data_IF_905392237436
#
_entry.id   IF_905392237436
#
_cell.length_a   1.000
_cell.length_b   1.000
_cell.length_c   1.000
_cell.angle_alpha   90.00
_cell.angle_beta   90.00
_cell.angle_gamma   90.00
#
_symmetry.space_group_name_H-M   'P 1'
#
loop_
_entity.id
_entity.type
_entity.pdbx_description
1 polymer ?
#
# COMPACT_ATOMS: atom_id res chain seq x y z
N UNK A 1 -24.37 52.58 -52.46
CA UNK A 1 -25.67 53.13 -51.57
C UNK A 1 -25.08 52.08 -50.42
N UNK A 2 -24.11 52.23 -49.50
CA UNK A 2 -23.48 53.39 -48.83
C UNK A 2 -24.29 53.48 -47.17
N UNK A 3 -23.45 53.30 -46.47
CA UNK A 3 -23.93 53.77 -45.09
C UNK A 3 -24.85 52.82 -44.28
N UNK A 4 -24.13 52.35 -42.88
CA UNK A 4 -24.45 52.31 -41.73
C UNK A 4 -24.18 53.72 -41.07
N UNK A 5 -24.14 54.03 -39.76
CA UNK A 5 -24.37 53.59 -38.61
C UNK A 5 -25.34 54.12 -37.54
N UNK A 6 -26.02 53.91 -36.62
CA UNK A 6 -26.05 54.83 -35.29
C UNK A 6 -25.81 53.80 -33.96
N UNK A 7 -25.08 53.51 -32.84
CA UNK A 7 -25.32 53.90 -31.52
C UNK A 7 -26.34 54.58 -30.96
N UNK A 8 -26.70 54.02 -29.93
CA UNK A 8 -26.65 54.99 -28.50
C UNK A 8 -26.91 54.23 -27.58
N UNK A 9 -26.12 54.76 -26.40
CA UNK A 9 -25.65 53.75 -25.03
C UNK A 9 -26.99 54.47 -24.39
N UNK A 10 -27.18 53.54 -22.98
CA UNK A 10 -28.11 53.99 -21.90
C UNK A 10 -27.32 53.14 -20.70
N UNK A 11 -26.52 53.57 -19.83
CA UNK A 11 -25.90 53.12 -18.58
C UNK A 11 -26.96 53.77 -17.30
N UNK A 12 -26.95 52.62 -16.56
CA UNK A 12 -27.82 53.02 -15.03
C UNK A 12 -27.34 52.19 -14.22
N UNK A 13 -26.02 52.93 -13.23
CA UNK A 13 -26.17 52.10 -12.11
C UNK A 13 -26.44 51.24 -11.23
N UNK A 14 -25.94 50.59 -10.33
CA UNK A 14 -26.96 49.87 -8.95
C UNK A 14 -26.78 50.89 -7.67
N UNK A 15 -28.06 50.44 -6.82
CA UNK A 15 -27.73 51.00 -5.79
C UNK A 15 -27.05 50.28 -5.08
N UNK A 16 -25.75 51.00 -4.35
CA UNK A 16 -24.95 50.88 -3.00
C UNK A 16 -25.91 51.71 -2.61
N UNK A 17 -26.28 51.92 -1.19
CA UNK A 17 -25.18 51.60 -0.02
C UNK A 17 -25.97 51.66 1.45
N UNK A 18 -25.09 51.64 2.83
CA UNK A 18 -25.39 51.90 3.96
C UNK A 18 -26.46 51.51 5.00
N UNK A 19 -26.75 51.04 6.16
CA UNK A 19 -25.42 50.68 6.89
C UNK A 19 -25.64 50.41 8.24
N UNK A 20 -24.54 49.57 8.91
CA UNK A 20 -24.30 49.88 10.37
C UNK A 20 -25.24 50.05 11.36
N UNK A 21 -24.72 49.30 12.49
CA UNK A 21 -24.47 49.90 13.78
C UNK A 21 -23.97 48.45 14.76
N UNK A 22 -23.04 48.35 14.88
CA UNK A 22 -21.94 47.88 15.92
C UNK A 22 -22.00 48.07 17.14
N UNK A 23 -22.43 47.59 18.16
CA UNK A 23 -22.21 47.16 19.77
C UNK A 23 -22.19 46.08 20.00
N UNK A 24 -20.81 45.54 20.40
CA UNK A 24 -19.91 45.98 21.40
C UNK A 24 -20.67 45.23 22.93
N UNK A 25 -20.01 44.64 23.30
CA UNK A 25 -19.81 44.33 24.45
C UNK A 25 -19.05 42.88 24.81
N UNK A 26 -17.46 43.00 25.20
CA UNK A 26 -16.35 42.19 26.00
C UNK A 26 -16.53 41.67 27.51
N UNK A 27 -16.29 40.64 27.10
CA UNK A 27 -16.08 39.74 28.44
C UNK A 27 -15.42 38.46 28.72
N UNK A 28 -14.03 38.73 28.92
CA UNK A 28 -13.18 37.43 29.19
C UNK A 28 -13.30 36.65 30.47
N UNK A 29 -13.29 35.42 30.38
CA UNK A 29 -13.28 34.29 31.34
C UNK A 29 -12.14 33.30 30.45
N UNK A 30 -10.53 33.41 31.73
CA UNK A 30 -9.68 32.23 31.58
C UNK A 30 -10.93 31.06 32.05
N UNK A 31 -10.62 29.86 32.37
CA UNK A 31 -10.15 28.85 32.56
C UNK A 31 -9.16 27.83 31.89
N UNK A 32 -8.07 28.23 33.32
CA UNK A 32 -6.89 27.32 32.83
C UNK A 32 -7.74 25.89 33.68
N UNK A 33 -7.22 24.49 32.65
CA UNK A 33 -7.12 23.14 32.85
C UNK A 33 -6.44 22.37 32.11
N UNK A 34 -5.59 21.92 32.91
CA UNK A 34 -4.38 21.17 32.95
C UNK A 34 -3.89 20.30 32.15
N UNK A 35 -2.78 19.89 31.39
CA UNK A 35 -1.56 18.86 31.13
C UNK A 35 -2.38 17.75 30.82
N UNK A 36 -2.52 17.46 29.66
CA UNK A 36 -2.93 16.20 29.71
C UNK A 36 -2.46 15.33 28.08
N UNK A 37 -1.24 15.24 28.16
CA UNK A 37 -0.63 14.56 26.90
C UNK A 37 -0.75 13.39 26.89
N UNK A 38 -2.03 12.64 26.37
CA UNK A 38 -2.37 11.23 25.92
C UNK A 38 -1.04 10.69 25.27
N UNK A 39 0.02 10.09 25.33
CA UNK A 39 0.73 9.37 24.50
C UNK A 39 -0.19 8.27 23.47
N UNK A 40 -0.75 8.16 22.54
CA UNK A 40 -0.57 7.16 22.33
C UNK A 40 0.29 6.19 21.72
N UNK A 41 0.17 5.05 22.76
CA UNK A 41 1.20 3.75 22.64
C UNK A 41 0.92 3.15 21.43
N UNK A 42 1.76 3.24 20.41
CA UNK A 42 1.54 1.89 19.28
C UNK A 42 1.48 0.49 19.58
N UNK A 43 0.69 0.33 19.14
CA UNK A 43 0.51 -1.72 19.52
C UNK A 43 1.89 -2.58 19.24
N UNK A 44 2.16 -2.81 20.42
CA UNK A 44 3.10 -3.61 20.85
C UNK A 44 3.14 -4.79 19.10
N UNK A 45 3.63 -5.08 18.52
CA UNK A 45 3.93 -6.29 17.67
C UNK A 45 4.24 -7.47 17.95
N UNK A 46 3.33 -8.37 17.48
CA UNK A 46 3.09 -10.02 17.64
C UNK A 46 4.19 -10.60 17.78
N UNK A 47 5.06 -9.82 17.81
CA UNK A 47 6.84 -10.55 17.57
C UNK A 47 7.20 -11.57 18.65
N UNK A 48 6.55 -11.99 20.20
CA UNK A 48 7.35 -12.02 21.24
C UNK A 48 6.61 -13.10 21.68
N UNK A 49 5.57 -14.28 20.49
CA UNK A 49 5.02 -15.13 21.05
C UNK A 49 5.22 -16.72 20.51
N UNK A 50 6.39 -16.95 19.81
CA UNK A 50 6.31 -17.80 19.26
C UNK A 50 7.89 -18.24 19.06
N UNK A 51 8.42 -18.63 21.05
CA UNK A 51 9.54 -18.72 21.71
C UNK A 51 9.23 -19.79 22.65
N UNK A 52 8.53 -20.61 22.39
CA UNK A 52 8.67 -22.14 23.28
C UNK A 52 7.90 -23.35 22.61
N UNK A 53 8.43 -24.24 22.90
CA UNK A 53 8.36 -25.55 22.53
C UNK A 53 8.75 -26.07 21.08
N UNK A 54 9.68 -27.11 21.14
CA UNK A 54 10.32 -27.97 21.53
C UNK A 54 11.80 -28.28 22.37
N UNK A 55 11.92 -28.67 23.13
CA UNK A 55 13.20 -29.48 23.37
C UNK A 55 12.84 -30.60 23.13
N UNK A 56 13.96 -31.96 23.14
CA UNK A 56 14.99 -32.26 23.69
C UNK A 56 16.05 -33.19 22.58
N UNK A 57 17.33 -33.66 23.50
CA UNK A 57 18.41 -33.93 22.75
C UNK A 57 19.32 -34.84 22.50
N UNK A 58 20.50 -34.59 21.75
CA UNK A 58 21.78 -35.59 21.78
C UNK A 58 22.83 -34.89 22.37
N UNK A 59 23.71 -35.16 23.33
CA UNK A 59 24.57 -34.86 24.24
C UNK A 59 25.59 -34.69 24.08
N UNK A 60 26.75 -34.06 24.12
CA UNK A 60 28.17 -34.82 25.17
C UNK A 60 28.48 -33.20 25.91
N UNK A 61 28.54 -33.36 27.08
CA UNK A 61 28.90 -33.02 27.85
C UNK A 61 30.86 -33.31 27.86
N UNK A 62 31.41 -32.32 27.92
CA UNK A 62 33.07 -32.55 28.12
C UNK A 62 33.68 -31.26 29.93
N UNK A 63 33.30 -32.38 30.48
CA UNK A 63 34.38 -32.00 32.09
C UNK A 63 35.26 -31.99 32.11
N UNK A 64 36.37 -30.33 31.62
CA UNK A 64 37.93 -30.58 31.74
C UNK A 64 38.78 -29.13 32.11
N UNK A 65 38.05 -28.05 31.20
CA UNK A 65 38.46 -27.20 31.33
C UNK A 65 37.23 -25.89 31.62
N UNK A 66 37.14 -25.45 32.54
CA UNK A 66 36.19 -24.35 32.76
C UNK A 66 36.44 -22.66 32.02
N UNK A 67 36.16 -23.26 30.74
CA UNK A 67 36.37 -22.08 29.95
C UNK A 67 34.76 -21.74 28.45
N UNK A 68 33.43 -20.62 29.19
CA UNK A 68 32.83 -20.80 27.96
C UNK A 68 33.68 -20.36 26.61
N UNK A 69 33.38 -21.66 25.52
CA UNK A 69 33.96 -21.28 24.49
C UNK A 69 32.56 -20.66 24.22
N UNK A 70 32.58 -19.55 23.45
CA UNK A 70 31.33 -19.46 22.26
C UNK A 70 31.70 -19.90 21.15
N UNK A 71 30.53 -20.43 20.76
CA UNK A 71 30.65 -20.96 19.38
C UNK A 71 31.14 -20.57 18.46
N UNK A 72 32.44 -20.35 17.49
CA UNK A 72 33.15 -19.67 16.59
C UNK A 72 31.99 -19.47 15.23
N UNK A 73 31.86 -18.52 15.14
CA UNK A 73 30.80 -18.08 13.80
C UNK A 73 31.18 -19.28 12.58
N UNK A 74 30.99 -20.61 12.80
CA UNK A 74 30.94 -21.63 11.72
C UNK A 74 29.70 -20.66 10.32
N UNK A 75 30.58 -21.13 9.18
CA UNK A 75 30.00 -20.05 8.33
C UNK A 75 28.25 -20.34 7.63
N UNK A 76 27.87 -19.30 7.08
CA UNK A 76 26.44 -19.54 7.26
C UNK A 76 25.51 -20.68 6.50
N UNK A 77 25.28 -20.92 7.20
CA UNK A 77 23.88 -22.02 6.71
C UNK A 77 23.03 -20.61 6.24
N UNK A 78 22.72 -20.65 4.82
CA UNK A 78 21.83 -19.75 4.22
C UNK A 78 20.33 -20.67 4.48
N UNK A 79 19.44 -20.10 5.16
CA UNK A 79 18.26 -20.97 5.54
C UNK A 79 17.49 -20.94 4.16
N UNK A 80 17.55 -21.78 3.41
CA UNK A 80 16.99 -22.14 2.27
C UNK A 80 15.35 -21.96 2.35
N UNK A 81 14.82 -22.09 3.03
CA UNK A 81 13.29 -21.98 3.63
C UNK A 81 13.23 -19.81 3.37
N UNK A 82 14.38 -19.16 2.83
CA UNK A 82 14.04 -17.83 2.79
C UNK A 82 13.82 -17.60 1.34
N UNK A 83 14.39 -18.13 0.32
CA UNK A 83 14.20 -18.20 -0.95
C UNK A 83 13.26 -17.69 -1.68
N UNK A 84 12.18 -18.68 -1.59
CA UNK A 84 10.94 -18.39 -1.91
C UNK A 84 10.26 -16.91 -1.33
N UNK A 85 10.39 -16.44 -0.28
CA UNK A 85 9.78 -15.34 0.16
C UNK A 85 10.30 -14.10 -0.38
N UNK A 86 12.04 -14.42 -0.51
CA UNK A 86 12.92 -13.21 -0.77
C UNK A 86 12.49 -13.21 -2.12
N UNK A 87 12.46 -14.01 -3.07
CA UNK A 87 11.60 -13.77 -4.77
C UNK A 87 10.40 -13.09 -4.83
N UNK A 88 9.21 -13.43 -4.25
CA UNK A 88 8.40 -13.20 -4.07
C UNK A 88 7.76 -11.62 -3.79
N UNK A 89 9.12 -11.22 -2.77
CA UNK A 89 9.46 -9.33 -2.35
C UNK A 89 9.81 -8.94 -3.27
N UNK A 90 10.80 -9.67 -4.05
CA UNK A 90 11.44 -8.75 -5.24
C UNK A 90 10.44 -8.78 -6.63
N UNK A 91 8.99 -9.37 -6.71
CA UNK A 91 8.64 -9.48 -7.71
C UNK A 91 7.53 -8.31 -7.22
N UNK A 92 7.30 -8.36 -5.99
CA UNK A 92 6.31 -7.19 -5.60
C UNK A 92 7.10 -5.53 -5.72
N UNK A 93 8.52 -5.64 -5.31
CA UNK A 93 9.26 -4.22 -6.00
C UNK A 93 9.19 -3.96 -7.08
N UNK A 94 9.48 -5.13 -8.04
CA UNK A 94 9.27 -4.59 -9.72
C UNK A 94 8.16 -4.41 -9.88
N UNK A 95 6.78 -5.05 -9.71
CA UNK A 95 5.86 -4.49 -9.76
C UNK A 95 5.44 -3.25 -9.28
N UNK A 96 5.58 -2.60 -7.94
CA UNK A 96 5.94 -1.01 -7.25
C UNK A 96 6.49 -0.48 -8.03
N UNK A 97 8.05 -0.55 -9.02
CA UNK A 97 8.52 0.09 -9.61
C UNK A 97 7.70 0.36 -11.02
N UNK A 98 7.08 -0.29 -11.64
CA UNK A 98 6.76 -0.27 -12.89
C UNK A 98 5.39 0.79 -12.37
N UNK A 99 4.51 0.46 -11.55
CA UNK A 99 3.53 1.15 -11.27
C UNK A 99 4.00 2.52 -10.57
N UNK A 100 4.90 2.70 -10.09
CA UNK A 100 5.52 4.41 -9.61
C UNK A 100 6.02 5.03 -11.21
N UNK A 101 6.44 4.43 -12.46
CA UNK A 101 6.79 4.85 -13.21
C UNK A 101 5.83 5.64 -14.33
N UNK A 102 4.42 4.89 -13.91
CA UNK A 102 3.22 5.17 -15.17
C UNK A 102 2.65 6.29 -14.55
N UNK A 103 2.77 6.55 -12.50
CA UNK A 103 1.94 7.13 -12.03
C UNK A 103 3.06 8.24 -11.89
N UNK A 104 4.20 8.26 -12.38
CA UNK A 104 5.05 9.74 -12.28
C UNK A 104 4.77 10.68 -12.56
N UNK A 105 4.03 10.78 -13.96
CA UNK A 105 3.53 12.12 -14.53
C UNK A 105 2.01 11.43 -15.38
N UNK A 106 1.60 12.51 -15.36
CA UNK A 106 0.02 12.74 -16.29
C UNK A 106 0.52 12.06 -18.11
N UNK A 107 1.11 12.52 -18.40
CA UNK A 107 1.78 11.90 -19.86
C UNK A 107 2.08 10.34 -19.94
N UNK A 108 3.13 10.39 -19.00
CA UNK A 108 3.45 8.48 -18.61
C UNK A 108 2.18 7.43 -18.55
N UNK A 109 1.17 8.06 -17.78
CA UNK A 109 -0.08 7.72 -17.34
C UNK A 109 -1.36 7.88 -18.72
N UNK A 110 -1.32 8.46 -19.54
CA UNK A 110 -1.71 8.90 -20.85
C UNK A 110 -1.56 7.64 -21.78
N UNK A 111 0.09 7.72 -21.97
CA UNK A 111 0.84 6.67 -23.47
C UNK A 111 0.26 5.26 -22.14
N UNK A 112 0.60 4.96 -21.39
CA UNK A 112 0.06 4.24 -20.43
C UNK A 112 -1.09 3.29 -21.32
N UNK A 113 -2.57 4.06 -20.75
CA UNK A 113 -3.34 3.93 -20.92
C UNK A 113 -4.08 3.59 -22.11
N UNK A 114 -3.22 4.31 -23.35
CA UNK A 114 -3.48 3.27 -25.18
C UNK A 114 -2.88 2.22 -25.47
N UNK A 115 -2.23 1.65 -24.62
CA UNK A 115 -1.82 0.30 -24.59
C UNK A 115 -2.69 -0.15 -23.54
N UNK A 116 -3.11 0.25 -22.62
CA UNK A 116 -4.31 -0.78 -21.87
C UNK A 116 -5.66 -0.97 -23.06
N UNK A 117 -6.40 0.16 -23.49
CA UNK A 117 -7.07 0.32 -24.69
C UNK A 117 -6.60 -1.11 -26.10
N UNK A 118 -5.09 -0.72 -26.54
CA UNK A 118 -4.88 -1.60 -27.59
C UNK A 118 -5.22 -3.19 -27.31
N UNK A 119 -4.64 -3.58 -25.86
CA UNK A 119 -4.87 -4.72 -25.04
C UNK A 119 -6.16 -5.04 -24.58
N UNK A 120 -6.90 -4.77 -24.97
CA UNK A 120 -8.89 -4.34 -24.38
C UNK A 120 -8.79 -4.90 -23.91
N UNK A 121 -8.03 -4.06 -22.60
CA UNK A 121 -8.34 -4.37 -20.79
C UNK A 121 -9.64 -3.69 -20.80
N UNK A 122 -10.95 -4.31 -20.11
CA UNK A 122 -12.21 -4.08 -19.88
C UNK A 122 -11.76 -2.95 -18.05
N UNK A 123 -10.97 -3.70 -17.66
CA UNK A 123 -10.88 -2.87 -16.25
C UNK A 123 -10.52 -2.07 -15.82
N UNK A 124 -11.78 -1.20 -15.50
CA UNK A 124 -11.92 0.32 -14.74
C UNK A 124 -10.98 1.18 -13.82
N UNK A 125 -10.12 -0.03 -12.94
CA UNK A 125 -9.64 0.01 -11.49
C UNK A 125 -8.48 1.23 -12.30
N UNK A 126 -8.40 2.15 -10.98
CA UNK A 126 -6.40 2.92 -11.47
C UNK A 126 -5.78 2.25 -10.80
N UNK A 127 -4.28 2.19 -11.33
CA UNK A 127 -3.05 2.13 -10.95
C UNK A 127 -3.20 2.78 -9.61
N UNK A 128 -2.88 2.10 -8.47
CA UNK A 128 -2.45 2.50 -7.30
C UNK A 128 -1.06 2.21 -6.67
N UNK A 129 -0.66 3.18 -6.06
CA UNK A 129 0.59 2.71 -5.15
C UNK A 129 0.50 2.46 -3.65
N UNK A 130 1.27 0.92 -3.44
CA UNK A 130 1.26 0.72 -2.51
C UNK A 130 1.34 1.25 -1.10
N UNK A 131 1.60 0.99 0.14
CA UNK A 131 2.23 1.43 1.62
C UNK A 131 2.85 -0.02 1.78
N UNK A 132 3.90 -0.15 1.64
CA UNK A 132 5.11 -1.05 2.04
C UNK A 132 4.61 -1.64 3.64
N UNK A 133 4.21 -0.76 4.29
CA UNK A 133 3.96 -1.29 5.58
C UNK A 133 2.81 -2.38 5.97
N UNK A 134 1.87 -2.14 4.96
CA UNK A 134 0.31 -2.13 4.77
C UNK A 134 -0.03 -3.15 4.03
N UNK A 135 -0.23 -4.32 4.10
CA UNK A 135 -0.66 -5.46 3.30
C UNK A 135 -2.11 -5.26 2.34
N UNK A 136 -2.97 -4.45 3.12
CA UNK A 136 -4.41 -4.12 2.37
C UNK A 136 -3.73 -3.11 1.34
N UNK A 137 -3.12 -2.01 1.38
CA UNK A 137 -2.68 -1.38 0.76
C UNK A 137 -2.06 -1.86 -0.66
N UNK A 138 -1.07 -3.43 -0.08
CA UNK A 138 -0.11 -3.94 -1.16
C UNK A 138 -1.18 -4.81 -2.42
N UNK A 139 -2.10 -5.24 -1.23
CA UNK A 139 -3.39 -6.30 -1.66
C UNK A 139 -4.26 -5.62 -3.23
N UNK A 140 -4.36 -4.15 -3.06
CA UNK A 140 -5.17 -3.50 -3.85
C UNK A 140 -4.06 -2.74 -5.15
N UNK A 141 -2.76 -2.80 -4.72
CA UNK A 141 -1.81 -2.77 -6.07
C UNK A 141 -1.53 -3.31 -6.59
N UNK A 142 -1.25 -4.58 -6.28
CA UNK A 142 -1.75 -5.92 -7.11
C UNK A 142 -2.67 -6.41 -7.62
N UNK A 143 -3.38 -5.97 -7.36
CA UNK A 143 -5.09 -7.17 -7.26
C UNK A 143 -4.87 -5.65 -9.19
N UNK A 144 -4.97 -4.59 -8.84
CA UNK A 144 -5.04 -3.64 -10.15
C UNK A 144 -3.92 -4.07 -11.01
N UNK A 145 -2.65 -4.13 -10.51
CA UNK A 145 -1.39 -4.70 -11.32
C UNK A 145 -1.79 -5.02 -12.12
N UNK A 146 -2.30 -6.89 -11.77
CA UNK A 146 -2.64 -7.83 -12.07
C UNK A 146 -3.70 -7.86 -13.10
N UNK A 147 -4.58 -6.96 -12.99
CA UNK A 147 -5.71 -6.72 -14.51
C UNK A 147 -4.68 -6.01 -15.98
N UNK A 148 -4.26 -5.55 -15.04
CA UNK A 148 -3.02 -4.35 -16.35
C UNK A 148 -1.90 -5.68 -17.11
N UNK A 149 -1.70 -6.11 -16.77
CA UNK A 149 -0.45 -7.13 -16.97
C UNK A 149 0.21 -7.22 -18.02
N UNK A 150 -0.86 -7.57 -19.13
CA UNK A 150 -0.99 -7.48 -20.79
C UNK A 150 -0.03 -5.96 -20.93
N UNK A 151 -0.93 -5.07 -19.98
CA UNK A 151 -0.33 -3.39 -21.10
C UNK A 151 0.57 -3.16 -20.56
N UNK A 152 1.49 -3.80 -19.17
CA UNK A 152 2.68 -3.78 -18.65
C UNK A 152 3.62 -4.50 -19.67
N UNK A 153 3.08 -5.77 -20.02
CA UNK A 153 4.10 -6.17 -21.39
C UNK A 153 4.33 -5.67 -22.21
N UNK A 154 3.45 -5.07 -22.97
CA UNK A 154 3.11 -4.27 -24.33
C UNK A 154 3.88 -2.72 -23.90
N UNK A 155 3.72 -2.24 -22.55
CA UNK A 155 4.56 -1.11 -22.64
C UNK A 155 5.88 -1.31 -22.33
N UNK A 156 6.24 -2.12 -21.79
CA UNK A 156 7.89 -2.49 -21.65
C UNK A 156 8.50 -2.94 -23.44
N UNK A 157 7.68 -3.72 -24.05
CA UNK A 157 8.38 -3.47 -25.54
C UNK A 157 8.34 -2.48 -26.14
N UNK A 158 7.49 -1.20 -25.83
CA UNK A 158 7.26 -0.59 -26.91
C UNK A 158 8.11 1.41 -26.58
N UNK A 159 7.97 1.03 -25.29
CA UNK A 159 8.69 2.28 -24.50
C UNK A 159 10.04 1.89 -23.60
N UNK A 160 11.04 2.49 -24.73
CA UNK A 160 12.47 2.56 -24.55
C UNK A 160 12.97 2.94 -23.02
N UNK A 161 12.22 4.22 -22.39
CA UNK A 161 12.83 5.13 -21.38
C UNK A 161 12.06 4.34 -19.89
N UNK A 162 11.09 3.27 -20.23
CA UNK A 162 9.91 2.54 -19.39
C UNK A 162 10.98 1.18 -19.08
N UNK A 163 11.19 0.45 -20.19
CA UNK A 163 12.73 -0.02 -19.87
C UNK A 163 13.99 -0.15 -19.20
N UNK A 164 14.42 0.88 -19.49
CA UNK A 164 15.71 2.03 -19.16
C UNK A 164 15.68 2.49 -17.73
N UNK A 165 14.45 2.76 -16.91
CA UNK A 165 14.25 2.87 -15.69
C UNK A 165 14.05 1.78 -14.72
N UNK A 166 13.53 0.75 -15.29
CA UNK A 166 12.94 -0.54 -14.50
C UNK A 166 14.47 -1.21 -14.35
N UNK A 167 15.10 -1.34 -15.57
CA UNK A 167 16.79 -1.73 -15.31
C UNK A 167 17.40 -1.20 -14.30
N UNK A 168 17.38 -0.04 -14.06
CA UNK A 168 18.42 1.02 -13.69
C UNK A 168 17.43 0.84 -12.02
N UNK A 169 16.41 0.38 -11.94
CA UNK A 169 15.84 0.12 -10.98
C UNK A 169 15.67 -1.58 -9.69
N UNK A 170 14.91 -1.99 -9.91
CA UNK A 170 14.48 -3.27 -9.24
C UNK A 170 14.74 -4.56 -10.61
N UNK A 171 14.52 -4.16 -11.60
CA UNK A 171 14.37 -4.98 -12.84
C UNK A 171 13.42 -4.73 -13.62
N UNK A 172 13.48 -5.59 -14.65
CA UNK A 172 12.51 -5.66 -15.28
C UNK A 172 11.06 -6.77 -14.86
N UNK A 173 9.70 -6.66 -15.10
CA UNK A 173 8.90 -8.04 -14.94
C UNK A 173 8.95 -9.13 -15.55
N UNK A 174 9.73 -10.38 -15.18
CA UNK A 174 9.49 -11.44 -15.24
C UNK A 174 8.06 -11.73 -15.61
N UNK A 175 7.76 -13.69 -16.43
CA UNK A 175 6.45 -14.11 -16.57
C UNK A 175 6.37 -14.42 -14.52
N UNK A 176 7.83 -15.08 -14.02
CA UNK A 176 8.27 -15.61 -12.95
C UNK A 176 7.17 -14.51 -12.01
N UNK A 177 7.51 -13.38 -12.04
CA UNK A 177 6.98 -12.07 -11.31
C UNK A 177 5.41 -11.80 -11.31
N UNK A 178 5.07 -12.06 -12.64
CA UNK A 178 3.06 -12.20 -12.70
C UNK A 178 2.74 -13.38 -12.18
N UNK A 179 3.42 -14.58 -11.81
CA UNK A 179 2.97 -15.84 -11.19
C UNK A 179 3.06 -15.57 -9.82
N UNK A 180 4.35 -15.39 -9.27
CA UNK A 180 4.59 -14.60 -7.73
C UNK A 180 3.67 -13.73 -7.13
N UNK A 181 3.28 -12.45 -7.87
CA UNK A 181 1.84 -11.61 -7.37
C UNK A 181 1.15 -12.07 -7.41
N UNK A 182 0.46 -12.84 -8.54
CA UNK A 182 -0.79 -13.77 -8.74
C UNK A 182 -1.27 -14.48 -7.38
N UNK A 183 -0.37 -15.44 -7.09
CA UNK A 183 0.04 -16.18 -5.64
C UNK A 183 -0.26 -15.20 -4.73
N UNK A 184 0.41 -14.21 -4.56
CA UNK A 184 0.75 -13.26 -3.39
C UNK A 184 -0.94 -12.50 -3.23
N UNK A 185 -1.28 -12.22 -4.40
CA UNK A 185 -2.84 -11.19 -4.46
C UNK A 185 -3.46 -12.62 -3.86
N UNK A 186 -3.40 -13.90 -4.31
CA UNK A 186 -4.78 -14.34 -3.99
C UNK A 186 -4.75 -14.86 -2.58
N UNK A 187 -3.56 -14.90 -1.91
CA UNK A 187 -3.31 -15.19 -0.78
C UNK A 187 -3.99 -14.03 0.68
N UNK A 188 -3.03 -12.84 -0.04
CA UNK A 188 -3.85 -11.69 0.51
C UNK A 188 -5.24 -10.80 0.59
N UNK A 189 -5.91 -11.36 -0.40
CA UNK A 189 -7.53 -11.76 -0.79
C UNK A 189 -8.32 -11.27 0.21
N UNK A 190 -7.96 -12.93 0.82
CA UNK A 190 -8.08 -13.62 1.92
C UNK A 190 -8.63 -12.65 3.08
N UNK A 191 -7.19 -12.79 3.42
CA UNK A 191 -7.03 -10.97 5.00
C UNK A 191 -8.27 -9.64 4.76
N UNK A 192 -7.90 -9.22 3.41
CA UNK A 192 -8.70 -7.46 2.91
C UNK A 192 -10.31 -7.80 3.01
N UNK A 193 -10.94 -9.09 2.77
CA UNK A 193 -11.90 -9.80 2.66
C UNK A 193 -12.17 -9.57 3.93
N UNK A 194 -11.70 -10.23 4.97
CA UNK A 194 -11.83 -10.40 6.34
C UNK A 194 -11.59 -9.35 7.22
N UNK A 195 -11.07 -7.97 6.56
CA UNK A 195 -10.49 -6.76 7.32
C UNK A 195 -11.50 -5.82 6.66
N UNK A 196 -12.38 -6.04 5.87
CA UNK A 196 -13.31 -5.37 5.28
C UNK A 196 -14.77 -5.96 5.57
N UNK A 197 -14.81 -7.20 6.37
CA UNK A 197 -15.86 -7.36 7.42
C UNK A 197 -16.05 -7.01 8.50
N UNK A 198 -14.34 -7.04 8.84
CA UNK A 198 -14.31 -6.47 10.20
C UNK A 198 -14.57 -5.04 10.82
N UNK A 199 -14.02 -4.06 9.79
CA UNK A 199 -14.32 -2.98 9.30
C UNK A 199 -15.52 -2.26 8.80
N UNK A 200 -16.61 -3.57 8.54
CA UNK A 200 -18.09 -2.87 7.64
C UNK A 200 -19.12 -3.10 8.98
N UNK A 201 -18.85 -3.74 10.07
CA UNK A 201 -19.43 -4.46 10.55
C UNK A 201 -19.67 -3.48 12.58
N UNK A 202 -18.70 -2.14 12.24
CA UNK A 202 -18.81 -1.57 13.10
C UNK A 202 -19.51 -0.69 14.46
N UNK A 203 -20.41 -1.36 13.95
CA UNK A 203 -22.05 -1.25 15.01
C UNK A 203 -22.43 -2.97 15.91
N UNK A 204 -21.93 -3.95 15.71
CA UNK A 204 -22.44 -5.43 16.47
C UNK A 204 -21.08 -5.64 16.94
N UNK A 205 -20.36 -5.42 18.24
CA UNK A 205 -19.61 -5.84 18.73
C UNK A 205 -19.34 -7.11 19.37
N UNK A 206 -18.34 -8.11 18.80
CA UNK A 206 -17.94 -9.11 20.12
C UNK A 206 -18.21 -10.13 19.18
N UNK A 207 -19.56 -10.87 19.03
CA UNK A 207 -19.68 -12.02 19.10
C UNK A 207 -18.97 -12.98 17.43
N UNK A 208 -18.57 -11.85 16.26
CA UNK A 208 -18.57 -12.98 15.25
C UNK A 208 -16.65 -12.53 14.91
N UNK A 209 -16.00 -11.78 16.20
CA UNK A 209 -14.67 -10.88 16.02
C UNK A 209 -13.63 -12.66 15.84
N UNK A 210 -14.03 -13.70 16.82
CA UNK A 210 -13.88 -14.94 17.40
C UNK A 210 -13.61 -16.10 15.69
N UNK A 211 -14.55 -15.68 15.11
CA UNK A 211 -14.75 -17.09 14.06
C UNK A 211 -13.77 -16.07 12.97
N UNK A 212 -13.96 -14.27 12.47
CA UNK A 212 -13.23 -13.88 11.70
C UNK A 212 -11.33 -13.90 12.28
N UNK A 213 -11.30 -13.96 13.04
CA UNK A 213 -9.56 -14.89 13.92
C UNK A 213 -9.19 -16.53 13.52
N UNK A 214 -10.09 -16.71 13.81
CA UNK A 214 -9.91 -18.27 13.34
C UNK A 214 -10.30 -18.30 12.17
N UNK A 215 -11.30 -17.78 11.12
CA UNK A 215 -9.99 -17.70 9.65
C UNK A 215 -8.79 -17.68 9.26
N UNK A 216 -8.56 -16.43 9.84
CA UNK A 216 -7.17 -16.28 9.45
C UNK A 216 -5.92 -17.06 10.10
N UNK A 217 -6.24 -17.74 11.18
CA UNK A 217 -5.68 -18.82 11.81
C UNK A 217 -5.36 -20.23 10.84
N UNK A 218 -6.67 -20.34 10.47
CA UNK A 218 -6.62 -21.62 9.57
C UNK A 218 -5.82 -21.23 8.38
N UNK A 219 -5.98 -19.93 7.57
CA UNK A 219 -5.47 -19.66 6.59
C UNK A 219 -3.96 -19.16 6.82
N UNK A 220 -3.59 -19.13 7.97
CA UNK A 220 -1.84 -19.13 8.05
C UNK A 220 -1.08 -20.55 8.42
N UNK A 221 -1.81 -21.22 9.03
CA UNK A 221 -1.67 -22.98 8.65
C UNK A 221 -1.52 -23.64 7.87
N UNK A 222 -2.28 -23.06 6.67
CA UNK A 222 -2.93 -23.88 5.46
C UNK A 222 -1.79 -23.29 4.42
N UNK A 223 -1.19 -22.59 4.19
CA UNK A 223 -0.16 -21.86 3.31
C UNK A 223 1.10 -21.73 3.58
#
# INVERSE_FOLDING_TARGET
MSTEPTSIEGSVTPPTSIGSENLGVRASSQTKGTTGKRKVTPQRSLKYHIGSCKKNPSNVVDTSQGQLVLPRKGKGVEWEEGKGLKEMNKSVERVRGAVRYVRQSPARLQKFKKYAIVEKIECKKMLCLDVCTRWNSTYLMLDTAQNFERAFERFEEQDTNFRAELERGEGWLSVDDWANVKNLRDFLKHFYEVTLRICGTSYVMSNNFFDELFEIDILLRDA
#
